data_IF_105331027097
#
_entry.id   IF_105331027097
#
_cell.length_a   1.000
_cell.length_b   1.000
_cell.length_c   1.000
_cell.angle_alpha   90.00
_cell.angle_beta   90.00
_cell.angle_gamma   90.00
#
_symmetry.space_group_name_H-M   'P 1'
#
loop_
_entity.id
_entity.type
_entity.pdbx_description
1 polymer ?
#
# COMPACT_ATOMS: atom_id res chain seq x y z
N UNK A 1 -55.58 42.39 -16.34
CA UNK A 1 -55.78 40.92 -15.99
C UNK A 1 -54.59 40.17 -14.98
N UNK A 2 -54.27 39.73 -14.24
CA UNK A 2 -53.37 39.06 -13.73
C UNK A 2 -53.57 37.40 -13.54
N UNK A 3 -52.64 36.66 -14.74
CA UNK A 3 -52.87 35.40 -15.05
C UNK A 3 -53.07 34.34 -13.72
N UNK A 4 -53.64 33.95 -12.86
CA UNK A 4 -54.07 33.01 -12.07
C UNK A 4 -53.54 31.80 -12.55
N UNK A 5 -52.45 32.10 -12.39
CA UNK A 5 -51.65 30.55 -12.39
C UNK A 5 -52.37 29.52 -11.51
N UNK A 6 -52.54 28.57 -12.34
CA UNK A 6 -53.20 27.13 -11.47
C UNK A 6 -52.45 26.01 -11.01
N UNK A 7 -52.22 26.33 -9.99
CA UNK A 7 -51.21 24.97 -9.09
C UNK A 7 -51.76 24.21 -8.95
N UNK A 8 -50.86 23.14 -9.82
CA UNK A 8 -51.35 21.65 -9.58
C UNK A 8 -50.70 20.70 -8.61
N UNK A 9 -51.22 20.03 -7.63
CA UNK A 9 -50.39 19.09 -6.67
C UNK A 9 -50.20 18.22 -7.28
N UNK A 10 -48.65 17.59 -7.51
CA UNK A 10 -47.56 16.79 -7.76
C UNK A 10 -47.11 16.09 -6.72
N UNK A 11 -47.33 14.48 -6.77
CA UNK A 11 -46.61 13.76 -5.36
C UNK A 11 -44.96 13.49 -5.72
N UNK A 12 -44.79 13.86 -4.46
CA UNK A 12 -42.96 13.86 -4.31
C UNK A 12 -42.73 12.80 -3.49
N UNK A 13 -41.87 11.90 -3.76
CA UNK A 13 -40.77 11.21 -2.86
C UNK A 13 -40.11 12.14 -2.19
N UNK A 14 -39.71 11.90 -1.16
CA UNK A 14 -38.34 12.64 -0.70
C UNK A 14 -37.77 11.48 -0.06
N UNK A 15 -36.56 11.43 -0.20
CA UNK A 15 -35.40 10.52 0.01
C UNK A 15 -33.87 11.11 0.86
N UNK A 16 -34.28 10.56 1.91
CA UNK A 16 -33.33 11.05 2.69
C UNK A 16 -31.64 10.23 2.64
N UNK A 17 -30.72 10.51 1.66
CA UNK A 17 -29.67 10.16 1.24
C UNK A 17 -28.87 9.79 2.41
N UNK A 18 -28.91 11.09 3.29
CA UNK A 18 -28.10 10.30 4.26
C UNK A 18 -28.17 9.11 5.54
N UNK A 19 -29.49 8.96 5.21
CA UNK A 19 -30.13 7.25 6.14
C UNK A 19 -30.36 6.12 4.97
N UNK A 20 -30.24 6.31 4.37
CA UNK A 20 -30.56 5.51 2.80
C UNK A 20 -29.80 4.57 2.15
N UNK A 21 -28.24 5.99 2.49
CA UNK A 21 -27.19 5.55 1.17
C UNK A 21 -26.52 4.11 1.99
N UNK A 22 -26.64 3.97 2.98
CA UNK A 22 -25.45 2.71 4.04
C UNK A 22 -26.28 1.46 4.84
N UNK A 23 -28.15 1.72 4.43
CA UNK A 23 -29.13 0.96 5.06
C UNK A 23 -28.57 -0.28 4.73
N UNK A 24 -28.26 -0.67 3.39
CA UNK A 24 -27.77 -1.99 3.05
C UNK A 24 -26.51 -2.41 3.44
N UNK A 25 -25.69 -1.36 4.51
CA UNK A 25 -24.52 -2.23 4.93
C UNK A 25 -24.29 -2.87 6.33
N UNK A 26 -25.88 -2.09 7.02
CA UNK A 26 -25.96 -2.34 7.93
C UNK A 26 -26.00 -3.94 8.73
N UNK A 27 -25.38 -4.63 9.53
CA UNK A 27 -25.02 -5.80 9.82
C UNK A 27 -24.29 -6.92 8.82
N UNK A 28 -23.47 -6.10 8.05
CA UNK A 28 -22.20 -6.29 7.03
C UNK A 28 -21.04 -5.75 7.27
N UNK A 29 -21.00 -4.08 7.31
CA UNK A 29 -19.87 -3.24 7.95
C UNK A 29 -20.21 -2.20 8.92
N UNK A 30 -19.69 -2.37 9.84
CA UNK A 30 -20.30 -1.26 11.08
C UNK A 30 -19.74 0.07 10.12
N UNK A 31 -21.02 0.95 9.26
CA UNK A 31 -19.93 2.40 8.66
C UNK A 31 -20.44 3.66 9.80
N UNK A 32 -20.91 3.09 11.02
CA UNK A 32 -21.17 4.17 11.68
C UNK A 32 -19.68 4.32 12.62
N UNK A 33 -19.60 3.21 12.43
CA UNK A 33 -18.09 3.21 13.55
C UNK A 33 -16.73 3.67 12.54
N UNK A 34 -16.77 3.13 11.18
CA UNK A 34 -15.84 3.97 10.26
C UNK A 34 -16.19 5.31 9.93
N UNK A 35 -17.04 5.65 10.14
CA UNK A 35 -17.53 7.22 10.06
C UNK A 35 -16.73 8.36 10.68
N UNK A 36 -16.32 7.49 11.88
CA UNK A 36 -15.30 8.12 12.42
C UNK A 36 -13.96 8.44 12.04
N UNK A 37 -14.07 7.40 11.77
CA UNK A 37 -11.75 6.80 11.34
C UNK A 37 -11.93 7.98 10.29
N UNK A 38 -10.18 7.96 10.23
CA UNK A 38 -9.36 8.49 9.08
C UNK A 38 -8.33 7.53 8.53
N UNK A 39 -8.31 7.42 7.40
CA UNK A 39 -7.11 7.07 6.40
C UNK A 39 -6.61 8.26 5.59
N UNK A 40 -5.28 7.44 5.28
CA UNK A 40 -4.10 8.28 4.27
C UNK A 40 -4.17 7.32 3.51
N UNK A 41 -4.40 7.70 2.14
CA UNK A 41 -4.07 7.01 0.77
C UNK A 41 -3.14 7.54 -0.14
N UNK A 42 -1.91 7.39 -0.24
CA UNK A 42 -0.68 7.78 -0.69
C UNK A 42 -0.57 7.06 -2.00
N UNK A 43 -0.57 8.04 -3.46
CA UNK A 43 -0.32 7.49 -4.44
C UNK A 43 -2.02 6.89 -5.01
N UNK A 44 -2.55 7.45 -5.44
CA UNK A 44 -3.41 7.23 -6.41
C UNK A 44 -3.92 6.91 -8.30
N UNK A 45 -2.58 6.22 -7.99
CA UNK A 45 -2.56 5.26 -9.83
C UNK A 45 -3.62 4.31 -9.88
N UNK A 46 -3.64 3.14 -10.24
CA UNK A 46 -4.66 1.89 -10.09
C UNK A 46 -4.98 1.54 -9.22
N UNK A 47 -3.97 1.17 -8.16
CA UNK A 47 -4.66 0.16 -7.39
C UNK A 47 -5.16 1.49 -5.92
N UNK A 48 -4.30 2.32 -5.83
CA UNK A 48 -4.88 3.49 -4.50
C UNK A 48 -5.79 4.18 -5.22
N UNK A 49 -6.48 4.51 -6.26
CA UNK A 49 -7.73 4.95 -6.64
C UNK A 49 -8.47 3.87 -6.16
N UNK A 50 -8.48 2.79 -6.73
CA UNK A 50 -9.64 1.38 -6.23
C UNK A 50 -9.65 1.89 -4.62
N UNK A 51 -8.67 1.46 -3.83
CA UNK A 51 -8.33 1.30 -2.86
C UNK A 51 -9.47 2.54 -2.02
N UNK A 52 -9.04 3.88 -2.81
CA UNK A 52 -9.87 5.42 -1.79
C UNK A 52 -11.19 5.29 -2.01
N UNK A 53 -11.66 4.36 -3.24
CA UNK A 53 -12.78 4.59 -3.64
C UNK A 53 -13.42 3.58 -2.87
N UNK A 54 -13.35 2.74 -3.18
CA UNK A 54 -14.06 1.86 -2.16
C UNK A 54 -13.73 1.86 -0.64
N UNK A 55 -12.99 2.20 0.16
CA UNK A 55 -13.18 2.84 1.59
C UNK A 55 -14.32 3.91 1.88
N UNK A 56 -14.16 5.04 0.55
CA UNK A 56 -15.38 5.45 0.51
C UNK A 56 -16.63 5.10 0.76
N UNK A 57 -16.84 3.87 -0.11
CA UNK A 57 -18.12 3.41 -0.35
C UNK A 57 -18.29 2.29 0.91
N UNK A 58 -17.36 2.12 1.44
CA UNK A 58 -17.34 1.04 2.76
C UNK A 58 -17.90 2.27 4.23
N UNK A 59 -18.25 3.25 4.08
CA UNK A 59 -18.29 4.39 5.06
C UNK A 59 -17.35 5.01 5.78
N UNK A 60 -15.78 4.68 5.30
CA UNK A 60 -14.82 5.89 6.08
C UNK A 60 -15.39 7.34 5.86
N UNK A 61 -15.09 7.63 6.82
CA UNK A 61 -15.62 9.37 6.78
C UNK A 61 -15.02 10.35 6.80
N UNK A 62 -13.63 10.00 7.00
CA UNK A 62 -12.20 10.99 6.73
C UNK A 62 -11.37 10.39 5.75
N UNK A 63 -11.13 10.62 4.56
CA UNK A 63 -9.98 10.22 3.84
C UNK A 63 -8.91 11.48 3.39
N UNK A 64 -8.11 11.55 3.50
CA UNK A 64 -6.40 11.83 2.93
C UNK A 64 -6.19 11.72 1.68
N UNK A 65 -6.50 12.05 0.52
CA UNK A 65 -5.50 11.65 -0.81
C UNK A 65 -4.54 12.71 -1.32
N UNK A 66 -3.31 11.78 -1.10
CA UNK A 66 -2.17 12.45 -2.09
C UNK A 66 -1.84 11.92 -2.71
N UNK A 67 -1.63 12.46 -4.00
CA UNK A 67 -1.29 12.60 -5.29
C UNK A 67 -0.64 13.69 -6.06
N UNK A 68 0.51 13.70 -6.74
CA UNK A 68 0.71 14.77 -7.35
C UNK A 68 0.30 14.81 -8.94
N UNK A 69 -0.23 14.01 -9.39
CA UNK A 69 0.05 13.60 -11.04
C UNK A 69 -1.76 14.22 -11.46
N UNK A 70 -1.46 14.06 -12.09
CA UNK A 70 -2.80 14.45 -13.12
C UNK A 70 -3.24 13.37 -13.69
N UNK A 71 -4.19 13.07 -14.37
CA UNK A 71 -4.88 11.99 -15.26
C UNK A 71 -4.58 11.74 -16.31
N UNK A 72 -3.66 11.04 -17.22
CA UNK A 72 -2.98 10.96 -18.27
C UNK A 72 -4.04 9.42 -19.24
N UNK A 73 -4.07 9.86 -20.54
CA UNK A 73 -5.31 9.72 -21.34
C UNK A 73 -4.50 7.64 -21.50
N UNK A 74 -2.93 7.61 -20.95
CA UNK A 74 -2.92 6.22 -20.79
C UNK A 74 -3.17 5.60 -19.58
N UNK A 75 -3.50 6.32 -18.89
CA UNK A 75 -3.90 5.58 -16.99
C UNK A 75 -5.27 5.14 -16.88
N UNK A 76 -6.25 6.37 -17.96
CA UNK A 76 -7.75 5.78 -17.91
C UNK A 76 -8.54 4.34 -18.18
N UNK A 77 -7.27 3.27 -19.08
CA UNK A 77 -8.00 2.12 -18.95
C UNK A 77 -7.80 1.00 -17.56
N UNK A 78 -6.69 1.90 -16.86
CA UNK A 78 -6.23 1.03 -15.21
C UNK A 78 -6.68 2.18 -14.13
N UNK A 79 -7.28 3.17 -14.13
CA UNK A 79 -7.89 3.99 -13.21
C UNK A 79 -9.05 4.11 -13.17
N UNK A 80 -9.80 4.34 -11.96
CA UNK A 80 -11.20 4.39 -11.94
C UNK A 80 -11.83 5.76 -12.55
N UNK A 81 -11.19 6.47 -12.83
CA UNK A 81 -11.88 7.84 -13.17
C UNK A 81 -11.43 7.80 -14.83
N UNK A 82 -12.41 8.05 -15.70
CA UNK A 82 -12.89 8.15 -16.95
C UNK A 82 -12.03 9.10 -17.81
N UNK A 83 -12.49 9.21 -19.59
CA UNK A 83 -12.29 10.59 -20.06
C UNK A 83 -12.28 11.64 -19.67
N UNK A 84 -13.42 11.65 -19.33
CA UNK A 84 -14.08 12.98 -18.78
C UNK A 84 -13.45 13.70 -17.78
N UNK A 85 -12.15 13.28 -16.86
CA UNK A 85 -10.95 13.87 -16.15
C UNK A 85 -9.82 13.89 -16.54
N UNK A 86 -9.15 13.47 -17.93
CA UNK A 86 -8.15 13.60 -18.61
C UNK A 86 -7.38 15.42 -18.15
N UNK A 87 -6.32 15.03 -17.95
CA UNK A 87 -5.72 16.56 -17.27
C UNK A 87 -6.10 17.15 -15.97
N UNK A 88 -7.23 16.26 -14.92
CA UNK A 88 -7.17 16.88 -13.45
C UNK A 88 -6.71 15.99 -12.67
N UNK A 89 -6.14 16.84 -11.66
CA UNK A 89 -5.39 16.19 -10.73
C UNK A 89 -6.13 14.84 -10.15
N UNK A 90 -5.08 13.16 -9.88
CA UNK A 90 -5.68 12.72 -8.99
C UNK A 90 -6.68 12.50 -8.12
N UNK A 91 -5.99 13.06 -7.30
CA UNK A 91 -6.20 13.96 -5.84
C UNK A 91 -7.35 14.51 -5.60
N UNK A 92 -8.32 15.72 -6.72
CA UNK A 92 -8.89 15.79 -6.99
C UNK A 92 -10.37 15.18 -7.41
N UNK A 93 -10.19 14.30 -8.88
CA UNK A 93 -10.51 13.38 -9.14
C UNK A 93 -11.33 12.70 -8.21
N UNK A 94 -10.67 11.63 -7.32
CA UNK A 94 -10.92 11.24 -6.09
C UNK A 94 -11.38 11.55 -4.97
N UNK A 95 -11.48 13.05 -4.67
CA UNK A 95 -12.41 13.60 -4.03
C UNK A 95 -13.57 13.57 -4.20
N UNK A 96 -14.45 13.65 -5.53
CA UNK A 96 -15.55 14.18 -6.34
C UNK A 96 -16.28 12.81 -6.47
N UNK A 97 -15.36 11.55 -7.16
CA UNK A 97 -15.69 10.14 -6.69
C UNK A 97 -16.03 9.74 -5.91
N UNK A 98 -15.55 10.16 -4.58
CA UNK A 98 -15.72 9.46 -3.62
C UNK A 98 -17.08 10.36 -3.02
N UNK A 99 -17.20 11.37 -2.96
CA UNK A 99 -18.70 12.40 -2.42
C UNK A 99 -19.62 12.12 -3.27
N UNK A 100 -19.22 12.11 -4.44
CA UNK A 100 -20.70 11.42 -5.51
C UNK A 100 -21.30 9.88 -4.91
N UNK A 101 -20.22 8.82 -4.26
CA UNK A 101 -20.75 7.18 -3.30
C UNK A 101 -21.46 7.74 -2.18
N UNK A 102 -20.34 8.62 -1.40
CA UNK A 102 -20.46 9.27 0.16
C UNK A 102 -20.59 10.83 0.35
N UNK A 103 -21.58 11.21 0.36
CA UNK A 103 -21.91 12.40 0.74
C UNK A 103 -21.77 13.16 1.76
N UNK A 104 -21.56 12.13 3.11
CA UNK A 104 -21.04 12.66 4.28
C UNK A 104 -19.63 12.56 4.37
N UNK A 105 -19.10 11.80 4.02
CA UNK A 105 -17.65 11.93 3.56
C UNK A 105 -16.87 13.20 3.51
N UNK A 106 -15.58 13.27 4.30
CA UNK A 106 -14.70 14.51 4.08
C UNK A 106 -13.46 14.28 3.35
N UNK A 107 -13.35 14.57 2.63
CA UNK A 107 -12.02 14.25 1.32
C UNK A 107 -11.18 15.24 1.53
N UNK A 108 -9.81 14.77 1.74
CA UNK A 108 -8.71 15.97 1.50
C UNK A 108 -7.69 15.66 0.38
N UNK A 109 -8.38 16.26 -0.33
CA UNK A 109 -7.35 16.16 -2.06
C UNK A 109 -6.05 16.59 -1.56
N UNK A 110 -4.41 16.68 -1.56
CA UNK A 110 -2.84 17.22 -1.49
C UNK A 110 -2.59 16.47 -2.62
N UNK A 111 -2.41 17.96 -3.38
CA UNK A 111 -1.68 17.53 -4.93
C UNK A 111 0.13 17.77 -4.36
N UNK A 112 0.38 16.97 -4.34
CA UNK A 112 2.13 17.22 -3.52
C UNK A 112 2.82 15.93 -3.86
N UNK A 113 3.72 15.40 -3.99
CA UNK A 113 4.74 14.06 -4.23
C UNK A 113 5.34 14.17 -2.82
N UNK A 114 5.83 12.41 -2.24
CA UNK A 114 6.39 12.27 -1.13
C UNK A 114 7.76 12.24 -1.48
N UNK A 115 8.45 13.55 -1.14
CA UNK A 115 9.96 13.99 -0.93
C UNK A 115 10.30 14.22 0.12
N UNK A 116 11.68 14.59 0.34
CA UNK A 116 12.32 14.90 1.35
C UNK A 116 11.44 16.12 1.82
N UNK A 117 11.22 17.67 0.58
CA UNK A 117 10.57 18.88 1.16
C UNK A 117 9.44 19.16 1.85
N UNK A 118 8.51 17.98 1.02
CA UNK A 118 7.12 17.98 1.48
C UNK A 118 6.92 16.64 2.81
N UNK A 119 8.06 16.36 3.06
CA UNK A 119 7.84 15.31 4.10
C UNK A 119 7.31 15.75 5.41
N UNK A 120 7.76 17.13 6.02
CA UNK A 120 7.10 17.94 7.12
C UNK A 120 5.21 17.53 7.00
N UNK A 121 4.70 17.78 5.97
CA UNK A 121 3.38 17.85 5.75
C UNK A 121 2.33 16.89 5.64
N UNK A 122 3.07 15.28 4.77
CA UNK A 122 3.20 14.35 4.36
C UNK A 122 2.75 13.68 6.07
N UNK A 123 3.93 13.96 7.11
CA UNK A 123 4.15 13.69 8.45
C UNK A 123 2.12 14.20 9.06
N UNK A 124 2.23 15.32 8.74
CA UNK A 124 1.16 15.75 9.68
C UNK A 124 0.06 15.22 8.94
N UNK A 125 -0.30 14.34 7.89
CA UNK A 125 -1.93 13.96 7.22
C UNK A 125 -1.36 12.08 7.69
N UNK A 126 0.11 11.67 8.06
CA UNK A 126 0.21 10.50 8.84
C UNK A 126 -0.23 10.60 10.22
N UNK A 127 0.33 11.32 11.20
CA UNK A 127 -0.01 11.39 12.37
C UNK A 127 -1.90 11.66 12.76
N UNK A 128 -2.25 12.28 11.61
CA UNK A 128 -3.69 12.39 11.48
C UNK A 128 -4.57 10.67 11.39
N UNK A 129 -4.17 10.17 10.71
CA UNK A 129 -4.93 8.86 9.98
C UNK A 129 -4.36 7.63 11.33
N UNK A 130 -5.82 6.88 11.29
CA UNK A 130 -5.66 5.44 12.01
C UNK A 130 -5.23 4.39 10.91
N UNK A 131 -5.20 4.39 9.64
CA UNK A 131 -4.49 3.91 9.03
C UNK A 131 -3.86 4.41 7.61
N UNK A 132 -2.60 3.85 7.34
CA UNK A 132 -1.74 4.54 5.93
C UNK A 132 -1.87 3.91 5.15
N UNK A 133 -2.35 4.20 3.85
CA UNK A 133 -1.91 2.97 2.44
C UNK A 133 -0.85 3.68 1.61
N UNK A 134 -0.42 2.77 2.15
CA UNK A 134 0.94 3.35 0.73
C UNK A 134 0.69 2.56 -0.36
N UNK A 135 0.22 3.25 -1.61
CA UNK A 135 0.16 2.91 -2.97
C UNK A 135 1.07 3.74 -4.42
N UNK A 136 2.32 4.14 -3.44
CA UNK A 136 3.18 4.88 -4.20
C UNK A 136 4.03 3.54 -5.16
N UNK A 137 4.32 3.80 -6.33
CA UNK A 137 5.30 3.20 -7.32
C UNK A 137 7.10 3.42 -7.19
N UNK A 138 6.68 4.89 -6.69
CA UNK A 138 7.90 5.00 -6.48
C UNK A 138 9.10 4.40 -5.21
N UNK A 139 10.29 4.09 -4.92
CA UNK A 139 10.89 3.33 -3.98
C UNK A 139 11.41 4.09 -2.87
N UNK A 140 11.96 5.80 -3.12
CA UNK A 140 12.35 6.76 -2.04
C UNK A 140 11.10 7.15 -1.32
N UNK A 141 9.92 6.94 -1.86
CA UNK A 141 8.97 7.40 -1.21
C UNK A 141 7.99 6.37 -0.44
N UNK A 142 8.22 5.31 -0.77
CA UNK A 142 8.21 3.90 0.02
C UNK A 142 8.91 3.89 1.18
N UNK A 143 10.58 4.44 1.51
CA UNK A 143 10.86 4.30 2.30
C UNK A 143 10.83 5.55 3.28
N UNK A 144 10.44 6.34 2.97
CA UNK A 144 10.21 7.88 3.39
C UNK A 144 8.94 7.73 4.11
N UNK A 145 7.96 7.03 3.70
CA UNK A 145 6.40 6.43 4.22
C UNK A 145 6.61 5.52 5.07
N UNK A 146 7.20 4.71 4.97
CA UNK A 146 7.33 3.85 6.08
C UNK A 146 8.45 4.12 7.34
N UNK A 147 9.42 5.25 6.94
CA UNK A 147 10.50 5.68 8.29
C UNK A 147 8.92 6.45 8.73
N UNK A 148 8.27 7.58 8.39
CA UNK A 148 7.45 8.68 8.64
C UNK A 148 5.99 7.14 9.97
N UNK A 149 5.43 6.16 8.86
CA UNK A 149 4.46 5.70 9.74
C UNK A 149 5.29 4.98 10.79
N UNK A 150 6.28 4.31 11.28
CA UNK A 150 7.27 3.93 12.31
C UNK A 150 7.39 4.83 12.95
N UNK A 151 8.02 5.93 12.54
CA UNK A 151 8.35 6.85 13.51
C UNK A 151 6.95 7.95 14.33
N UNK A 152 5.75 7.73 13.51
CA UNK A 152 4.80 8.18 14.51
C UNK A 152 3.85 6.97 15.00
N UNK A 153 4.16 5.90 15.29
CA UNK A 153 3.82 4.53 15.70
C UNK A 153 2.50 4.11 14.98
N UNK A 154 2.29 5.11 13.48
CA UNK A 154 1.02 4.27 12.64
C UNK A 154 1.05 2.81 11.69
N UNK A 155 0.02 2.18 11.74
CA UNK A 155 -0.14 1.26 11.15
C UNK A 155 -0.51 1.31 9.21
N UNK A 156 0.47 0.80 8.81
CA UNK A 156 0.44 0.93 7.51
C UNK A 156 -0.02 -0.03 6.34
N UNK A 157 -0.32 -0.25 5.33
CA UNK A 157 -0.75 -1.30 4.56
C UNK A 157 0.03 -0.81 2.98
N UNK A 158 0.94 -1.40 2.96
CA UNK A 158 1.84 -0.85 1.54
C UNK A 158 1.40 -2.48 0.52
N UNK A 159 1.38 -1.73 -0.77
CA UNK A 159 1.13 -3.00 -1.84
C UNK A 159 1.64 -2.74 -2.97
N UNK A 160 2.22 -3.43 -3.77
CA UNK A 160 2.90 -3.38 -4.89
C UNK A 160 2.15 -4.45 -5.87
N UNK A 161 2.25 -4.01 -7.19
CA UNK A 161 1.87 -5.41 -8.30
C UNK A 161 3.51 -5.82 -8.45
N UNK A 162 3.66 -7.03 -8.79
CA UNK A 162 5.11 -7.15 -9.67
C UNK A 162 4.95 -6.55 -11.00
N UNK A 163 6.33 -7.31 -11.45
CA UNK A 163 6.11 -6.97 -13.16
C UNK A 163 5.27 -7.46 -13.99
N UNK A 164 4.74 -6.71 -14.68
CA UNK A 164 3.76 -6.98 -15.57
C UNK A 164 2.05 -7.18 -15.01
N UNK A 165 2.06 -6.97 -13.67
CA UNK A 165 1.55 -7.63 -12.68
C UNK A 165 0.82 -9.03 -12.86
N UNK A 166 1.94 -9.81 -12.97
CA UNK A 166 1.63 -11.03 -13.14
C UNK A 166 1.11 -11.99 -11.06
N UNK A 167 1.66 -11.05 -10.79
CA UNK A 167 1.05 -10.69 -8.90
C UNK A 167 0.91 -9.49 -8.36
N UNK A 168 0.95 -10.07 -7.48
CA UNK A 168 1.69 -8.58 -6.80
C UNK A 168 1.46 -9.04 -4.90
N UNK A 169 2.18 -7.89 -3.66
CA UNK A 169 2.60 -8.35 -2.60
C UNK A 169 1.39 -7.08 -1.79
N UNK A 170 1.24 -7.28 -0.28
CA UNK A 170 1.13 -6.67 0.83
C UNK A 170 2.07 -6.86 1.61
N UNK A 171 2.53 -6.00 2.54
CA UNK A 171 3.11 -5.48 3.52
C UNK A 171 2.60 -4.71 4.26
N UNK A 172 1.79 -5.60 5.37
CA UNK A 172 1.26 -5.19 7.09
C UNK A 172 2.18 -4.57 7.90
N UNK A 173 2.17 -3.18 8.56
CA UNK A 173 2.88 -2.85 9.51
C UNK A 173 1.64 -2.51 10.67
N UNK A 174 1.79 -3.41 11.69
CA UNK A 174 0.52 -3.12 12.96
C UNK A 174 1.22 -2.47 14.14
N UNK A 175 2.21 -2.09 13.86
CA UNK A 175 2.62 -0.54 14.83
C UNK A 175 4.30 -1.48 15.37
N UNK A 176 5.05 -0.44 16.26
CA UNK A 176 6.24 -0.54 16.77
C UNK A 176 6.34 -1.93 17.77
N UNK A 177 7.58 -3.00 17.83
CA UNK A 177 7.51 -4.18 18.91
C UNK A 177 6.94 -5.62 18.44
N UNK A 178 5.79 -5.44 17.26
CA UNK A 178 5.60 -6.75 17.25
C UNK A 178 5.48 -7.39 15.46
N UNK A 179 5.31 -6.17 14.21
CA UNK A 179 5.33 -6.64 13.02
C UNK A 179 6.89 -5.78 12.39
N UNK A 180 7.00 -6.72 11.50
CA UNK A 180 8.21 -6.02 10.17
C UNK A 180 7.88 -4.82 10.26
N UNK A 181 9.03 -4.26 9.59
CA UNK A 181 8.73 -2.98 8.85
C UNK A 181 9.26 -2.99 7.41
N UNK A 182 8.88 -2.24 6.60
CA UNK A 182 9.26 -2.24 4.84
C UNK A 182 10.64 -2.49 4.64
N UNK A 183 10.88 -2.21 5.77
CA UNK A 183 12.76 -2.06 5.71
C UNK A 183 13.38 -3.61 6.33
N UNK A 184 12.88 -4.23 7.28
CA UNK A 184 12.80 -5.45 7.28
C UNK A 184 12.41 -6.03 6.12
N UNK A 185 11.61 -6.18 5.59
CA UNK A 185 11.27 -6.68 4.48
C UNK A 185 12.25 -6.80 3.42
N UNK A 186 12.66 -5.87 2.85
CA UNK A 186 14.50 -5.43 2.15
C UNK A 186 15.31 -5.81 2.69
N UNK A 187 15.59 -6.00 3.73
CA UNK A 187 16.51 -6.91 3.96
C UNK A 187 16.48 -8.48 4.11
N UNK A 188 15.46 -8.87 4.51
CA UNK A 188 15.19 -10.43 3.86
C UNK A 188 15.34 -10.47 2.65
N UNK A 189 14.65 -10.13 1.77
CA UNK A 189 13.96 -10.49 0.68
C UNK A 189 14.40 -9.11 -0.56
N UNK A 190 15.70 -8.76 -0.76
CA UNK A 190 15.97 -8.24 -1.66
C UNK A 190 15.44 -8.19 -3.28
N UNK A 191 15.65 -9.54 -3.63
CA UNK A 191 15.08 -10.04 -4.48
C UNK A 191 13.77 -9.67 -5.09
N UNK A 192 13.03 -9.93 -4.33
CA UNK A 192 11.54 -10.05 -4.17
C UNK A 192 11.17 -8.08 -3.95
N UNK A 193 11.68 -7.40 -3.42
CA UNK A 193 11.85 -6.20 -3.18
C UNK A 193 12.19 -5.31 -4.22
N UNK A 194 12.29 -5.73 -5.12
CA UNK A 194 12.72 -5.16 -6.48
C UNK A 194 11.84 -5.75 -7.51
N UNK A 195 11.23 -6.77 -7.39
CA UNK A 195 10.46 -7.24 -8.64
C UNK A 195 8.95 -6.34 -8.06
N UNK A 196 8.96 -4.98 -9.14
CA UNK A 196 7.75 -4.21 -9.24
C UNK A 196 7.57 -3.69 -10.22
N UNK A 197 6.25 -3.66 -10.44
CA UNK A 197 5.94 -2.82 -11.72
C UNK A 197 6.72 -1.87 -12.27
N UNK A 198 6.90 -1.54 -13.42
CA UNK A 198 7.35 -0.35 -14.49
C UNK A 198 6.07 -0.17 -15.19
N UNK A 199 5.78 1.14 -14.37
CA UNK A 199 4.10 1.85 -15.20
C UNK A 199 4.87 3.36 -15.53
N UNK A 200 5.99 3.86 -15.62
CA UNK A 200 6.48 5.08 -16.23
C UNK A 200 7.56 4.63 -17.10
N UNK A 201 7.57 5.74 -18.17
CA UNK A 201 9.34 6.03 -18.57
C UNK A 201 10.04 6.35 -17.84
N UNK A 202 9.77 6.93 -16.94
CA UNK A 202 10.41 7.49 -16.17
C UNK A 202 11.45 7.00 -15.13
N UNK A 203 10.40 5.47 -14.28
CA UNK A 203 10.92 4.43 -13.53
C UNK A 203 11.60 3.51 -14.48
N UNK A 204 11.38 3.54 -15.65
CA UNK A 204 11.88 2.37 -16.67
C UNK A 204 13.75 2.99 -16.86
N UNK A 205 13.83 4.91 -16.77
CA UNK A 205 14.86 5.29 -16.87
C UNK A 205 16.11 5.01 -15.72
N UNK A 206 15.14 5.14 -14.84
CA UNK A 206 16.20 5.05 -13.19
C UNK A 206 16.66 3.69 -13.34
N UNK A 207 16.04 2.22 -13.48
CA UNK A 207 16.00 0.99 -13.79
C UNK A 207 17.16 0.64 -14.68
N UNK A 208 17.32 1.29 -16.10
CA UNK A 208 18.25 1.25 -16.72
C UNK A 208 19.65 1.34 -16.74
N UNK A 209 20.37 0.50 -16.16
CA UNK A 209 21.72 0.24 -15.84
C UNK A 209 22.72 0.37 -17.32
N UNK A 210 21.95 -0.01 -17.94
CA UNK A 210 22.73 -0.05 -19.34
C UNK A 210 22.29 0.49 -20.85
N UNK A 211 22.57 0.63 -22.14
CA UNK A 211 22.13 0.79 -23.22
C UNK A 211 20.61 0.73 -23.50
N UNK A 212 20.34 -0.49 -23.16
CA UNK A 212 19.19 -1.11 -23.21
C UNK A 212 17.73 -0.53 -22.68
N UNK A 213 16.92 -0.43 -23.39
CA UNK A 213 15.35 0.19 -23.05
C UNK A 213 15.25 -0.36 -22.24
N UNK A 214 14.22 -0.16 -21.00
CA UNK A 214 13.57 -1.09 -20.30
C UNK A 214 12.35 -1.21 -20.67
N UNK A 215 11.48 -2.01 -20.35
CA UNK A 215 9.82 -1.63 -21.36
C UNK A 215 8.99 -1.32 -20.36
N UNK A 216 8.19 -0.22 -20.51
CA UNK A 216 6.89 0.18 -19.80
C UNK A 216 5.66 -0.99 -20.05
N UNK A 217 5.77 -1.80 -19.14
CA UNK A 217 4.53 -3.11 -19.30
C UNK A 217 3.81 -2.70 -17.51
N UNK A 218 2.80 -1.69 -17.65
CA UNK A 218 1.75 -2.16 -16.83
C UNK A 218 0.97 -2.63 -16.36
N UNK A 219 0.65 -3.50 -15.32
CA UNK A 219 -0.28 -4.41 -15.06
C UNK A 219 -2.14 -4.05 -15.79
N UNK A 220 -2.58 -4.89 -16.18
CA UNK A 220 -4.07 -5.01 -16.13
C UNK A 220 -4.52 -4.59 -14.90
N UNK A 221 -5.81 -3.71 -15.04
CA UNK A 221 -6.67 -3.56 -14.09
C UNK A 221 -7.62 -4.89 -13.27
N UNK A 222 -7.79 -6.03 -14.08
CA UNK A 222 -7.67 -7.05 -13.46
C UNK A 222 -7.12 -7.50 -12.66
N UNK A 223 -5.29 -7.38 -12.97
CA UNK A 223 -4.55 -8.37 -12.22
C UNK A 223 -4.27 -7.29 -11.13
N UNK A 224 -4.48 -6.12 -11.24
CA UNK A 224 -4.17 -4.94 -9.69
C UNK A 224 -5.36 -5.08 -8.94
N UNK A 225 -6.72 -5.55 -9.34
CA UNK A 225 -7.96 -5.59 -8.68
C UNK A 225 -7.96 -6.26 -7.33
N UNK A 226 -7.52 -7.48 -7.71
CA UNK A 226 -7.10 -8.55 -6.43
C UNK A 226 -6.64 -8.06 -5.37
N UNK A 227 -5.20 -7.25 -5.68
CA UNK A 227 -4.11 -7.49 -4.64
C UNK A 227 -5.09 -5.98 -4.24
N UNK A 228 -5.24 -4.95 -4.67
CA UNK A 228 -6.61 -3.69 -3.95
C UNK A 228 -7.49 -4.06 -2.94
N UNK A 229 -7.96 -5.19 -3.67
CA UNK A 229 -9.26 -5.59 -3.15
C UNK A 229 -8.85 -6.17 -1.46
N UNK A 230 -8.07 -6.99 -1.69
CA UNK A 230 -6.84 -7.27 -0.32
C UNK A 230 -6.67 -6.36 0.58
N UNK A 231 -6.11 -5.08 0.30
CA UNK A 231 -5.89 -4.47 1.20
C UNK A 231 -7.12 -3.46 1.14
N UNK A 232 -8.21 -3.54 0.96
CA UNK A 232 -9.42 -2.79 1.46
C UNK A 232 -9.84 -3.57 2.57
N UNK A 233 -9.99 -4.83 2.67
CA UNK A 233 -9.91 -5.75 3.31
C UNK A 233 -9.14 -5.75 4.54
N UNK A 234 -7.89 -5.88 4.64
CA UNK A 234 -6.91 -5.61 5.42
C UNK A 234 -7.35 -4.20 6.29
N UNK A 235 -7.44 -3.12 5.40
CA UNK A 235 -7.64 -2.07 5.53
C UNK A 235 -9.03 -1.82 6.88
N UNK A 236 -9.86 -2.33 6.45
CA UNK A 236 -11.36 -2.39 7.01
C UNK A 236 -10.97 -3.10 8.35
N UNK A 237 -10.48 -4.13 8.19
CA UNK A 237 -10.17 -4.91 9.55
C UNK A 237 -9.05 -4.64 10.47
N UNK A 238 -8.14 -3.44 10.51
CA UNK A 238 -6.94 -2.84 11.30
C UNK A 238 -8.01 -1.55 11.69
N UNK A 239 -9.27 -0.98 10.69
CA UNK A 239 -9.99 -0.30 11.45
C UNK A 239 -10.48 -0.29 12.56
N UNK A 240 -11.66 -1.61 12.19
CA UNK A 240 -12.37 -2.06 13.11
C UNK A 240 -12.26 -3.09 13.96
N UNK A 241 -10.76 -3.40 14.22
CA UNK A 241 -10.06 -4.03 15.29
C UNK A 241 -10.87 -3.98 16.72
N UNK A 242 -10.90 -4.82 17.60
CA UNK A 242 -11.44 -4.81 18.95
C UNK A 242 -13.09 -4.33 18.74
N UNK A 243 -14.01 -4.19 17.43
CA UNK A 243 -15.28 -4.07 18.02
C UNK A 243 -15.71 -5.24 17.47
N UNK A 244 -17.56 -5.30 17.72
CA UNK A 244 -17.85 -6.34 17.25
C UNK A 244 -18.65 -6.11 15.89
N UNK A 245 -17.96 -6.91 14.84
CA UNK A 245 -18.52 -6.54 13.63
C UNK A 245 -18.34 -7.64 12.77
N UNK A 246 -19.21 -8.10 11.90
CA UNK A 246 -19.06 -9.51 11.21
C UNK A 246 -17.56 -9.44 10.53
N UNK A 247 -17.01 -8.52 10.30
CA UNK A 247 -15.36 -8.65 9.99
C UNK A 247 -14.34 -8.90 10.90
N UNK A 248 -14.62 -9.35 12.10
CA UNK A 248 -13.93 -9.89 13.27
C UNK A 248 -13.81 -11.26 13.18
N UNK A 249 -14.14 -12.37 12.17
CA UNK A 249 -13.86 -13.54 12.33
C UNK A 249 -12.30 -13.54 11.34
N UNK A 250 -12.35 -12.41 10.91
CA UNK A 250 -10.69 -12.34 9.65
C UNK A 250 -9.48 -11.41 10.86
N UNK A 251 -9.97 -11.37 12.39
CA UNK A 251 -8.58 -10.77 13.26
C UNK A 251 -7.81 -12.76 13.25
N UNK A 252 -8.50 -13.14 12.97
CA UNK A 252 -7.72 -14.72 13.28
C UNK A 252 -7.03 -15.13 11.67
N UNK A 253 -7.52 -14.87 10.55
CA UNK A 253 -7.22 -15.19 9.15
C UNK A 253 -6.15 -14.28 8.77
N UNK A 254 -6.26 -13.14 8.99
CA UNK A 254 -6.01 -11.98 8.33
C UNK A 254 -4.82 -11.28 9.16
N UNK A 255 -3.66 -12.51 9.69
CA UNK A 255 -2.65 -11.84 10.58
C UNK A 255 -1.04 -11.83 10.20
N UNK A 256 -0.96 -12.31 9.13
CA UNK A 256 0.29 -12.29 8.52
C UNK A 256 0.78 -10.85 7.66
N UNK A 257 2.77 -10.60 8.40
CA UNK A 257 2.67 -9.14 7.85
C UNK A 257 3.10 -9.22 6.56
N UNK A 258 3.24 -10.13 5.89
CA UNK A 258 3.55 -10.14 4.27
C UNK A 258 2.48 -11.33 3.31
N UNK A 259 1.89 -10.81 2.22
CA UNK A 259 0.48 -11.34 1.56
C UNK A 259 1.45 -11.42 0.56
N UNK A 260 1.24 -12.73 -0.36
CA UNK A 260 1.57 -12.69 -2.12
C UNK A 260 0.16 -13.28 -2.66
N UNK A 261 0.11 -12.55 -4.00
CA UNK A 261 -0.72 -12.94 -4.97
C UNK A 261 0.06 -13.23 -6.26
N UNK A 262 -0.73 -14.31 -7.04
CA UNK A 262 -0.07 -14.18 -8.07
C UNK A 262 -1.54 -14.48 -9.20
N UNK A 263 -1.49 -13.81 -10.55
CA UNK A 263 -2.57 -13.72 -11.30
C UNK A 263 -1.85 -15.05 -12.24
N UNK A 264 -0.55 -14.65 -13.15
CA UNK A 264 -0.46 -15.88 -13.64
C UNK A 264 0.72 -16.70 -13.15
N UNK A 265 1.46 -17.64 -13.95
CA UNK A 265 2.41 -17.77 -14.63
C UNK A 265 3.23 -16.77 -15.27
N UNK A 266 4.48 -16.73 -14.65
CA UNK A 266 5.27 -15.77 -15.88
C UNK A 266 6.87 -15.64 -16.13
N UNK A 267 7.32 -15.87 -17.31
CA UNK A 267 8.53 -16.55 -18.23
C UNK A 267 9.81 -16.03 -17.06
N UNK A 268 10.11 -16.70 -16.87
CA UNK A 268 11.78 -16.09 -15.91
C UNK A 268 11.70 -15.84 -14.55
N UNK A 269 10.69 -16.47 -13.90
CA UNK A 269 10.19 -16.10 -12.71
C UNK A 269 10.10 -17.21 -12.22
N UNK A 270 10.76 -17.70 -10.59
CA UNK A 270 10.02 -18.59 -10.08
C UNK A 270 8.49 -19.34 -9.69
N UNK A 271 8.11 -18.78 -10.66
CA UNK A 271 6.39 -19.07 -10.71
C UNK A 271 6.38 -19.58 -12.14
N UNK A 272 6.79 -19.79 -13.23
CA UNK A 272 6.65 -20.37 -14.12
C UNK A 272 6.59 -21.22 -14.49
N UNK A 273 7.44 -22.31 -13.40
CA UNK A 273 6.80 -23.79 -13.37
C UNK A 273 5.41 -24.32 -12.40
N UNK A 274 5.11 -23.83 -11.58
CA UNK A 274 3.56 -23.77 -11.04
C UNK A 274 2.70 -24.66 -11.15
N UNK A 275 2.49 -26.04 -10.58
CA UNK A 275 1.18 -26.89 -11.27
C UNK A 275 0.08 -26.07 -11.28
N UNK A 276 -0.59 -26.71 -12.14
CA UNK A 276 -2.18 -26.00 -12.57
C UNK A 276 -2.78 -26.17 -10.99
N UNK A 277 -3.81 -25.20 -10.73
CA UNK A 277 -4.82 -24.98 -9.92
C UNK A 277 -5.61 -26.45 -10.26
N UNK A 278 -5.58 -27.02 -9.56
CA UNK A 278 -6.63 -28.70 -9.91
C UNK A 278 -7.34 -28.71 -8.40
N UNK A 279 -7.78 -29.94 -8.17
CA UNK A 279 -8.33 -30.39 -7.25
C UNK A 279 -7.66 -31.15 -6.20
N UNK A 280 -7.15 -30.77 -4.34
CA UNK A 280 -6.44 -31.18 -4.07
C UNK A 280 -4.95 -30.86 -3.98
N UNK A 281 -4.39 -29.92 -4.09
CA UNK A 281 -3.40 -29.42 -4.86
C UNK A 281 -2.86 -28.83 -3.60
N UNK A 282 -1.86 -29.44 -2.99
CA UNK A 282 -0.80 -28.67 -1.72
C UNK A 282 -0.06 -27.87 -2.75
N UNK A 283 0.75 -26.75 -1.55
CA UNK A 283 1.31 -25.87 -2.17
C UNK A 283 1.15 -24.36 -2.80
N UNK A 284 2.12 -24.01 -3.26
CA UNK A 284 2.00 -22.61 -3.88
C UNK A 284 1.30 -22.54 -5.81
N UNK A 285 0.45 -21.88 -5.93
CA UNK A 285 -0.47 -22.19 -7.08
C UNK A 285 -0.68 -20.39 -7.37
N UNK A 286 -1.47 -20.28 -8.60
CA UNK A 286 -1.66 -19.17 -9.62
C UNK A 286 -3.35 -19.33 -8.78
N UNK A 287 -4.10 -17.81 -8.46
CA UNK A 287 -4.74 -17.67 -7.75
C UNK A 287 -5.34 -17.83 -6.77
N UNK A 288 -4.37 -17.37 -5.87
CA UNK A 288 -4.74 -18.20 -4.49
C UNK A 288 -3.72 -16.89 -3.69
N UNK A 289 -4.06 -16.45 -2.38
CA UNK A 289 -3.22 -16.13 -1.69
C UNK A 289 -2.90 -16.55 -0.15
N UNK A 290 -1.28 -15.66 -0.09
CA UNK A 290 -0.79 -16.88 0.62
C UNK A 290 -0.06 -15.88 1.78
N UNK A 291 -0.02 -15.84 2.73
CA UNK A 291 0.08 -14.90 4.22
C UNK A 291 1.63 -15.68 4.62
N UNK A 292 2.15 -15.12 4.52
CA UNK A 292 3.57 -15.24 4.98
C UNK A 292 4.14 -15.00 6.40
N UNK A 293 4.61 -15.19 7.41
CA UNK A 293 5.12 -15.22 8.38
C UNK A 293 6.61 -14.42 8.39
N UNK A 294 7.21 -13.06 8.65
CA UNK A 294 8.20 -12.62 8.40
C UNK A 294 8.46 -11.81 9.89
N UNK A 295 9.61 -12.32 10.58
CA UNK A 295 9.89 -11.53 11.71
C UNK A 295 10.32 -9.96 11.47
N UNK A 296 10.66 -9.74 12.69
CA UNK A 296 10.69 -8.03 13.16
C UNK A 296 12.34 -8.24 12.83
N UNK A 297 13.17 -7.62 12.30
CA UNK A 297 14.41 -7.62 12.82
C UNK A 297 15.09 -6.41 13.79
N UNK A 298 15.62 -7.08 14.38
CA UNK A 298 15.66 -6.04 16.02
C UNK A 298 17.60 -5.49 15.68
N UNK A 299 18.09 -5.45 14.34
CA UNK A 299 18.59 -4.57 14.41
C UNK A 299 18.15 -3.97 12.63
N UNK A 300 17.34 -3.29 12.61
CA UNK A 300 16.39 -2.87 11.68
C UNK A 300 16.85 -1.49 12.17
N UNK A 301 17.57 -0.51 10.97
CA UNK A 301 17.64 1.20 10.97
C UNK A 301 15.95 2.15 11.84
N UNK A 302 15.39 1.23 10.87
CA UNK A 302 13.64 2.04 11.16
C UNK A 302 12.72 1.74 12.42
N UNK A 303 12.93 -0.01 12.48
CA UNK A 303 11.93 0.00 13.60
C UNK A 303 12.48 -1.33 14.74
N UNK A 304 13.79 -1.09 14.73
CA UNK A 304 14.88 -1.82 15.55
C UNK A 304 15.76 -1.28 16.04
N UNK A 305 16.36 -1.63 17.32
CA UNK A 305 17.51 -0.66 17.94
C UNK A 305 18.56 -0.86 17.61
N UNK A 306 18.85 -0.51 16.37
CA UNK A 306 19.96 -0.63 15.68
C UNK A 306 21.35 -0.11 16.45
N UNK A 307 21.37 0.81 17.15
CA UNK A 307 22.37 1.08 17.81
C UNK A 307 22.63 0.27 18.94
N UNK A 308 22.35 -0.27 19.73
CA UNK A 308 22.05 -0.75 20.63
C UNK A 308 22.66 -2.99 20.04
N UNK A 309 22.19 -2.90 18.95
CA UNK A 309 23.00 -3.72 17.97
C UNK A 309 23.77 -3.98 17.67
N UNK A 310 24.61 -2.77 17.32
CA UNK A 310 25.48 -2.33 16.50
C UNK A 310 26.84 -2.46 18.02
N UNK A 311 26.31 -1.84 18.76
CA UNK A 311 26.91 -2.15 20.16
C UNK A 311 27.43 -3.31 20.36
N UNK A 312 26.18 -3.97 20.53
CA UNK A 312 26.45 -5.63 21.17
C UNK A 312 26.89 -6.45 20.07
N UNK A 313 27.24 -6.44 18.80
CA UNK A 313 28.18 -7.35 17.99
C UNK A 313 29.51 -6.40 17.66
N UNK A 314 29.61 -5.97 18.32
CA UNK A 314 31.44 -5.87 17.49
C UNK A 314 32.25 -6.40 18.33
N UNK A 315 32.63 -7.65 17.68
CA UNK A 315 33.52 -8.29 18.65
C UNK A 315 34.77 -7.25 18.37
N UNK A 316 35.51 -6.81 19.62
CA UNK A 316 36.62 -6.03 19.68
C UNK A 316 38.43 -6.53 18.69
N UNK A 317 38.37 -5.72 17.90
CA UNK A 317 39.21 -5.88 16.58
C UNK A 317 40.49 -6.35 17.35
N UNK A 318 40.83 -7.40 17.59
CA UNK A 318 42.02 -7.77 18.68
C UNK A 318 43.54 -7.08 17.53
N UNK A 319 44.08 -6.41 18.23
CA UNK A 319 45.22 -6.07 17.73
C UNK A 319 46.58 -6.88 18.14
N UNK A 320 46.38 -7.68 16.79
CA UNK A 320 47.33 -8.51 16.40
C UNK A 320 48.44 -8.28 15.44
N UNK A 321 49.04 -7.17 15.35
CA UNK A 321 50.52 -7.08 14.84
C UNK A 321 51.26 -6.15 15.52
N UNK A 322 52.31 -6.85 16.55
CA UNK A 322 53.64 -6.72 16.11
C UNK A 322 54.01 -6.76 17.24
N UNK A 323 55.21 -7.89 17.39
CA UNK A 323 56.73 -8.29 17.77
C UNK A 323 57.17 -9.44 18.13
N UNK A 324 58.25 -10.17 17.70
CA UNK A 324 59.32 -10.09 16.51
C UNK A 324 59.82 -11.03 16.33
N UNK A 325 59.88 -11.40 14.96
CA UNK A 325 60.78 -12.25 14.75
C UNK A 325 61.87 -11.87 14.49
N UNK A 326 63.00 -12.57 15.79
CA UNK A 326 64.46 -12.13 15.66
C UNK A 326 64.81 -13.37 14.55
N UNK A 327 65.55 -13.32 13.54
CA UNK A 327 66.46 -14.01 12.24
C UNK A 327 67.56 -14.25 13.42
N UNK A 328 68.18 -15.15 13.72
CA UNK A 328 69.40 -15.22 14.00
C UNK A 328 70.19 -16.35 12.70
N UNK A 329 71.67 -16.02 12.44
CA UNK A 329 71.96 -16.95 11.06
C UNK A 329 72.53 -18.03 11.34
N UNK A 330 72.28 -18.69 10.91
CA UNK A 330 72.94 -20.12 10.95
C UNK A 330 74.92 -20.01 10.42
N UNK A 331 75.27 -20.23 11.54
CA UNK A 331 76.90 -20.27 11.02
C UNK A 331 77.51 -21.41 11.29
N UNK A 332 78.35 -21.78 10.36
CA UNK A 332 78.81 -23.73 10.14
C UNK A 332 79.55 -23.90 11.16
N UNK A 333 79.17 -25.33 11.82
CA UNK A 333 80.44 -26.26 11.60
C UNK A 333 79.79 -27.74 11.04
#
# INVERSE_FOLDING_TARGET
>A
MRNRKKWRKIPVQITPIKDEIFSRYKGLIETDILSDKIVAIIGLGSGGSYIALELGICGVGKIICIDHDRLEVGNVSRHVAGLSHVGRYKAHIMADLILDRNPNAKVYPLVMEVNFDNKPTVRKSIKKADVVFICTDNRESRLILNRLCVEENKPFIMAAAFSRAYGGQIHVFNGTGISPCYQCFLSYLPEEANDVEISSPEQAQEIAYSDREVPVEPGLLNDIKPISQMVVKIGGQILLKDKETTLRSLDKDLIAPWYIWLNRREKGTPYEKLEPLKYYVDGMHILRWYGIDLKRNEACPVCGDFEKYALNNHEPISDNKKDSQSNEPTSRK
#
